data_IF_636958412813
#
_entry.id   IF_636958412813
#
_cell.length_a   1.000
_cell.length_b   1.000
_cell.length_c   1.000
_cell.angle_alpha   90.00
_cell.angle_beta   90.00
_cell.angle_gamma   90.00
#
_symmetry.space_group_name_H-M   'P 1'
#
loop_
_entity.id
_entity.type
_entity.pdbx_description
1 polymer ?
#
# COMPACT_ATOMS: atom_id res chain seq x y z
N UNK A 1 -8.97 -6.26 -28.57
CA UNK A 1 -9.78 -5.86 -27.21
C UNK A 1 -8.58 -6.42 -25.60
N UNK A 2 -7.81 -5.75 -25.33
CA UNK A 2 -7.00 -6.14 -24.55
C UNK A 2 -7.68 -5.46 -23.58
N UNK A 3 -7.84 -6.76 -21.99
CA UNK A 3 -8.55 -5.88 -20.93
C UNK A 3 -7.66 -5.44 -20.20
N UNK A 4 -7.55 -4.21 -19.82
CA UNK A 4 -6.55 -3.39 -19.36
C UNK A 4 -5.92 -3.82 -17.78
N UNK A 5 -7.05 -4.88 -17.03
CA UNK A 5 -7.30 -4.93 -15.60
C UNK A 5 -6.38 -6.31 -15.59
N UNK A 6 -5.78 -6.88 -16.86
CA UNK A 6 -4.56 -7.69 -16.22
C UNK A 6 -3.33 -7.19 -16.10
N UNK A 7 -2.93 -6.28 -16.79
CA UNK A 7 -1.71 -5.86 -16.54
C UNK A 7 -1.57 -4.75 -15.10
N UNK A 8 -2.72 -4.80 -14.05
CA UNK A 8 -2.84 -4.50 -12.92
C UNK A 8 -2.22 -5.42 -11.83
N UNK A 9 -2.07 -6.33 -12.06
CA UNK A 9 -1.82 -7.60 -11.01
C UNK A 9 -0.23 -7.44 -10.70
N UNK A 10 0.43 -6.62 -11.39
CA UNK A 10 2.05 -5.96 -11.66
C UNK A 10 2.23 -4.47 -11.91
N UNK A 11 1.22 -3.55 -11.43
CA UNK A 11 1.22 -2.31 -11.77
C UNK A 11 1.92 -1.51 -11.11
N UNK A 12 2.73 -2.12 -9.65
CA UNK A 12 3.66 -0.96 -8.88
C UNK A 12 4.28 -2.38 -8.58
N UNK A 13 5.49 -1.89 -8.58
CA UNK A 13 7.01 -2.27 -7.86
C UNK A 13 6.93 -2.45 -6.41
N UNK A 14 7.81 -2.99 -5.65
CA UNK A 14 7.97 -2.78 -4.47
C UNK A 14 8.24 -1.51 -3.75
N UNK A 15 9.29 -0.72 -4.69
CA UNK A 15 9.31 0.96 -4.24
C UNK A 15 7.81 1.71 -4.54
N UNK A 16 7.26 1.28 -5.49
CA UNK A 16 6.22 2.50 -5.59
C UNK A 16 5.35 2.11 -4.63
N UNK A 17 4.95 0.82 -4.27
CA UNK A 17 4.03 0.11 -2.77
C UNK A 17 4.70 0.85 -1.63
N UNK A 18 5.88 0.76 -1.53
CA UNK A 18 6.19 1.48 -0.29
C UNK A 18 5.89 2.73 -0.17
N UNK A 19 6.23 3.48 -1.76
CA UNK A 19 5.89 4.83 -1.35
C UNK A 19 4.52 5.26 -1.24
N UNK A 20 3.35 4.51 -1.82
CA UNK A 20 2.25 4.56 -1.99
C UNK A 20 1.57 3.73 -0.14
N UNK A 21 2.30 3.17 0.64
CA UNK A 21 2.17 3.18 1.47
C UNK A 21 2.63 4.45 2.39
N UNK A 22 3.62 4.93 2.61
CA UNK A 22 3.66 5.75 3.35
C UNK A 22 2.88 7.08 2.95
N UNK A 23 2.42 7.41 1.42
CA UNK A 23 1.68 8.35 1.19
C UNK A 23 0.06 8.15 2.22
N UNK A 24 -0.14 6.99 2.09
CA UNK A 24 -1.51 6.84 2.78
C UNK A 24 -1.26 7.04 4.00
N UNK A 25 -0.13 6.92 5.10
CA UNK A 25 -0.14 7.62 6.15
C UNK A 25 -0.40 8.98 6.72
N UNK A 26 -0.22 9.97 5.39
CA UNK A 26 0.05 11.45 5.46
C UNK A 26 -1.27 12.02 5.08
N UNK A 27 -1.79 10.87 3.75
CA UNK A 27 -2.73 11.53 3.22
C UNK A 27 -3.81 10.29 2.32
N UNK A 28 -5.14 10.69 1.87
CA UNK A 28 -5.79 9.52 1.61
C UNK A 28 -5.30 9.19 0.11
N UNK A 29 -4.99 8.10 -0.22
CA UNK A 29 -4.79 8.01 -1.95
C UNK A 29 -6.07 7.78 -2.84
N UNK A 30 -6.30 7.79 -4.02
CA UNK A 30 -6.68 8.31 -5.31
C UNK A 30 -7.49 6.56 -5.13
N UNK A 31 -8.32 6.47 -5.57
CA UNK A 31 -9.06 5.34 -5.52
C UNK A 31 -8.30 4.05 -6.92
N UNK A 32 -7.74 4.39 -7.68
CA UNK A 32 -7.08 4.12 -8.44
C UNK A 32 -5.64 3.58 -7.72
N UNK A 33 -4.92 4.01 -6.99
CA UNK A 33 -3.70 3.97 -6.50
C UNK A 33 -4.44 2.73 -5.27
N UNK A 34 -5.03 2.73 -4.41
CA UNK A 34 -5.65 2.33 -3.49
C UNK A 34 -5.92 0.66 -4.25
N UNK A 35 -6.51 0.59 -5.33
CA UNK A 35 -6.61 -0.50 -5.72
C UNK A 35 -5.05 -1.04 -6.39
N UNK A 36 -4.44 -1.03 -6.95
CA UNK A 36 -3.51 -0.91 -7.72
C UNK A 36 -2.21 -1.71 -6.64
N UNK A 37 -2.46 -1.04 -5.03
CA UNK A 37 -1.62 -1.24 -3.94
C UNK A 37 -2.06 -2.56 -3.38
N UNK A 38 -3.30 -2.51 -3.61
CA UNK A 38 -4.08 -3.72 -3.01
C UNK A 38 -3.45 -5.22 -3.18
N UNK A 39 -3.68 -5.46 -4.80
CA UNK A 39 -3.64 -6.26 -5.36
C UNK A 39 -1.90 -6.40 -5.28
N UNK A 40 -1.29 -5.71 -5.18
CA UNK A 40 0.73 -5.71 -5.48
C UNK A 40 0.88 -6.66 -4.01
N UNK A 41 -0.07 -5.99 -2.96
CA UNK A 41 0.27 -6.20 -1.45
C UNK A 41 0.01 -7.76 -1.27
N UNK A 42 -1.66 -8.28 -1.49
CA UNK A 42 -1.71 -9.32 -1.93
C UNK A 42 -1.03 -10.64 -2.41
N UNK A 43 0.15 -10.49 -3.23
CA UNK A 43 1.15 -11.09 -4.08
C UNK A 43 2.59 -11.09 -3.39
N UNK A 44 3.14 -10.00 -2.53
CA UNK A 44 3.79 -9.47 -2.37
C UNK A 44 3.95 -9.51 -0.49
N UNK A 45 4.89 -10.78 -0.32
CA UNK A 45 4.85 -10.64 1.38
C UNK A 45 5.73 -9.43 2.01
N UNK A 46 6.56 -9.54 1.47
CA UNK A 46 7.29 -8.12 1.86
C UNK A 46 6.83 -6.66 2.46
N UNK A 47 6.18 -6.46 1.04
CA UNK A 47 4.94 -5.54 1.16
C UNK A 47 4.15 -5.34 2.38
N UNK A 48 3.56 -6.88 2.10
CA UNK A 48 2.62 -7.19 3.56
C UNK A 48 2.98 -7.02 4.92
N UNK A 49 3.81 -7.43 5.00
CA UNK A 49 4.68 -7.04 6.15
C UNK A 49 5.23 -5.34 6.31
N UNK A 50 5.37 -4.86 5.57
CA UNK A 50 6.05 -3.45 5.71
C UNK A 50 4.59 -3.09 6.16
N UNK A 51 2.99 -3.07 5.27
CA UNK A 51 1.89 -2.28 5.60
C UNK A 51 1.79 -2.50 6.77
N UNK A 52 2.52 -3.92 7.75
CA UNK A 52 1.41 -4.31 8.99
C UNK A 52 2.57 -3.24 10.05
N UNK A 53 3.57 -3.46 9.79
CA UNK A 53 4.77 -2.83 10.50
C UNK A 53 3.92 -0.62 10.39
N UNK A 54 4.41 -0.55 9.00
CA UNK A 54 3.11 0.96 9.57
C UNK A 54 2.15 1.11 10.39
N UNK A 55 1.16 -0.13 10.18
CA UNK A 55 0.03 0.05 10.79
C UNK A 55 0.44 -0.07 12.45
N UNK A 56 1.21 -0.55 12.90
CA UNK A 56 1.78 -0.42 14.33
C UNK A 56 2.61 0.45 14.78
N UNK A 57 3.42 1.16 14.03
CA UNK A 57 3.77 2.49 14.50
C UNK A 57 2.88 3.78 14.54
N UNK A 58 1.83 3.42 13.69
CA UNK A 58 0.70 4.22 13.72
C UNK A 58 -0.60 3.94 15.11
N UNK A 59 -0.42 3.32 15.29
CA UNK A 59 -1.21 2.69 16.48
C UNK A 59 -0.44 2.66 17.79
N UNK A 60 0.90 3.05 17.95
CA UNK A 60 2.08 3.30 19.12
C UNK A 60 1.70 4.89 18.94
N UNK A 61 2.23 5.71 18.24
CA UNK A 61 2.18 7.01 17.76
C UNK A 61 0.90 7.55 18.28
N UNK A 62 -0.38 6.84 17.89
CA UNK A 62 -1.38 7.86 18.78
C UNK A 62 -1.64 7.02 19.77
N UNK A 63 -1.64 6.30 20.88
CA UNK A 63 -0.86 5.98 22.17
C UNK A 63 -0.20 6.72 23.18
N UNK A 64 0.66 7.49 21.71
CA UNK A 64 1.54 8.48 22.95
C UNK A 64 1.39 9.30 22.58
N UNK A 65 0.39 10.48 22.17
CA UNK A 65 -0.01 12.04 21.84
C UNK A 65 -1.00 11.17 23.01
N UNK A 66 -1.21 10.98 24.54
CA UNK A 66 -1.59 11.71 25.70
C UNK A 66 -0.37 12.43 26.04
#
# INVERSE_FOLDING_TARGET
MLNPLRYLARLVNCREASRLLSQAQEKRLARRERMRLWFHIRRCVACQRYQRQLAFLRAAGRRFRM
#
